data_IF_003039446179
#
_entry.id   IF_003039446179
#
_cell.length_a   1.000
_cell.length_b   1.000
_cell.length_c   1.000
_cell.angle_alpha   90.00
_cell.angle_beta   90.00
_cell.angle_gamma   90.00
#
_symmetry.space_group_name_H-M   'P 1'
#
loop_
_entity.id
_entity.type
_entity.pdbx_description
1 polymer ?
#
# COMPACT_ATOMS: atom_id res chain seq x y z
N UNK A 1 -12.88 -66.08 11.88
CA UNK A 1 -12.34 -66.26 10.67
C UNK A 1 -12.67 -65.38 9.82
N UNK A 2 -12.01 -64.70 9.23
CA UNK A 2 -12.48 -63.43 7.89
C UNK A 2 -13.24 -62.67 8.37
N UNK A 3 -13.18 -61.63 8.52
CA UNK A 3 -12.58 -60.03 8.08
C UNK A 3 -13.58 -59.86 6.60
N UNK A 4 -14.27 -58.89 6.25
CA UNK A 4 -13.67 -57.55 5.51
C UNK A 4 -14.72 -56.80 6.09
N UNK A 5 -14.17 -55.66 6.43
CA UNK A 5 -14.91 -54.22 6.44
C UNK A 5 -15.76 -54.01 5.38
N UNK A 6 -16.60 -53.20 5.60
CA UNK A 6 -17.86 -52.55 4.27
C UNK A 6 -17.68 -50.98 4.94
N UNK A 7 -16.96 -50.24 4.86
CA UNK A 7 -17.28 -49.03 4.65
C UNK A 7 -18.36 -48.08 3.61
N UNK A 8 -19.22 -47.64 4.71
CA UNK A 8 -20.06 -46.86 3.73
C UNK A 8 -20.46 -45.77 4.92
N UNK A 9 -19.23 -44.77 4.63
CA UNK A 9 -19.17 -43.23 4.89
C UNK A 9 -20.19 -42.58 3.88
N UNK A 10 -21.27 -41.76 4.32
CA UNK A 10 -22.37 -41.22 4.02
C UNK A 10 -20.91 -39.93 2.81
N UNK A 11 -21.89 -40.61 1.41
CA UNK A 11 -21.36 -39.04 0.29
C UNK A 11 -22.60 -38.23 0.66
N UNK A 12 -22.42 -37.04 1.76
CA UNK A 12 -23.43 -35.94 1.60
C UNK A 12 -22.60 -34.97 0.52
N UNK A 13 -23.09 -34.62 -0.20
CA UNK A 13 -23.22 -33.47 -1.86
C UNK A 13 -22.55 -32.22 -0.85
N UNK A 14 -20.78 -31.98 -1.04
CA UNK A 14 -21.01 -30.70 -1.41
C UNK A 14 -19.64 -30.29 -2.37
N UNK A 15 -20.34 -30.93 -3.36
CA UNK A 15 -19.26 -30.36 -4.55
C UNK A 15 -19.65 -29.15 -5.21
N UNK A 16 -19.70 -27.97 -4.36
CA UNK A 16 -19.69 -26.59 -5.15
C UNK A 16 -18.64 -25.82 -4.21
N UNK A 17 -16.90 -26.08 -4.82
CA UNK A 17 -16.01 -24.80 -4.14
C UNK A 17 -14.61 -25.64 -4.72
N UNK A 18 -14.85 -26.08 -5.79
CA UNK A 18 -13.30 -26.39 -6.45
C UNK A 18 -13.36 -25.12 -6.96
N UNK A 19 -12.31 -24.06 -6.88
CA UNK A 19 -11.44 -23.00 -7.09
C UNK A 19 -11.29 -23.07 -8.71
N UNK A 20 -11.75 -22.90 -9.86
CA UNK A 20 -11.01 -22.84 -10.84
C UNK A 20 -10.24 -22.14 -10.80
N UNK A 21 -9.05 -22.45 -10.28
CA UNK A 21 -7.41 -22.01 -10.74
C UNK A 21 -7.37 -21.48 -12.06
N UNK A 22 -7.02 -20.44 -12.70
CA UNK A 22 -6.44 -20.65 -13.67
C UNK A 22 -4.86 -21.12 -14.14
N UNK A 23 -4.18 -21.45 -15.61
CA UNK A 23 -2.97 -21.70 -15.75
C UNK A 23 -1.77 -20.86 -14.45
N UNK A 24 -2.31 -19.97 -13.84
CA UNK A 24 -1.17 -19.53 -12.98
C UNK A 24 -1.40 -19.68 -11.25
N UNK A 25 -2.45 -20.73 -11.42
CA UNK A 25 -2.83 -20.46 -10.03
C UNK A 25 -3.43 -19.59 -9.33
N UNK A 26 -3.68 -18.32 -9.62
CA UNK A 26 -4.74 -17.30 -9.61
C UNK A 26 -5.94 -17.22 -9.36
N UNK A 27 -7.02 -17.12 -8.47
CA UNK A 27 -8.38 -16.96 -8.69
C UNK A 27 -8.52 -16.25 -10.00
N UNK A 28 -9.92 -16.71 -10.45
CA UNK A 28 -10.52 -16.80 -11.76
C UNK A 28 -11.73 -14.84 -11.05
N UNK A 29 -11.45 -14.80 -10.13
CA UNK A 29 -12.05 -13.46 -9.34
C UNK A 29 -11.04 -12.25 -9.14
N UNK A 30 -9.70 -12.81 -9.32
CA UNK A 30 -8.55 -11.81 -9.69
C UNK A 30 -9.19 -10.87 -11.09
N UNK A 31 -8.65 -9.58 -11.24
CA UNK A 31 -8.93 -8.91 -12.67
C UNK A 31 -7.54 -9.33 -13.39
N UNK A 32 -8.06 -9.19 -14.66
CA UNK A 32 -6.68 -9.60 -15.84
C UNK A 32 -5.44 -8.45 -15.40
N UNK A 33 -6.09 -7.00 -15.45
CA UNK A 33 -4.72 -6.50 -15.05
C UNK A 33 -3.91 -6.79 -13.28
N UNK A 34 -4.38 -7.08 -12.46
CA UNK A 34 -3.98 -7.49 -11.48
C UNK A 34 -2.98 -8.51 -11.26
N UNK A 35 -3.41 -9.27 -12.50
CA UNK A 35 -2.79 -10.82 -12.57
C UNK A 35 -1.51 -10.42 -13.69
N UNK A 36 -1.82 -9.57 -14.20
CA UNK A 36 -0.34 -9.13 -15.35
C UNK A 36 0.20 -8.50 -14.49
N UNK A 37 -0.06 -7.14 -13.92
CA UNK A 37 1.06 -6.51 -13.23
C UNK A 37 1.67 -7.41 -11.79
N UNK A 38 1.06 -8.32 -11.54
CA UNK A 38 2.02 -9.18 -10.52
C UNK A 38 2.50 -10.25 -11.53
N UNK A 39 2.35 -10.48 -12.70
CA UNK A 39 3.95 -11.61 -13.30
C UNK A 39 4.35 -11.00 -13.73
N UNK A 40 4.06 -9.51 -14.00
CA UNK A 40 5.56 -8.47 -14.65
C UNK A 40 6.24 -8.31 -13.21
N UNK A 41 6.42 -8.24 -11.94
CA UNK A 41 6.43 -7.71 -11.13
C UNK A 41 7.65 -9.63 -10.45
N UNK A 42 7.25 -10.38 -10.90
CA UNK A 42 7.61 -11.28 -10.46
C UNK A 42 8.89 -12.30 -11.39
N UNK A 43 8.69 -11.65 -12.47
CA UNK A 43 9.58 -11.66 -14.27
C UNK A 43 10.97 -11.14 -13.74
N UNK A 44 12.12 -11.95 -13.09
CA UNK A 44 13.31 -11.12 -12.70
C UNK A 44 13.78 -10.44 -14.02
N UNK A 45 13.57 -10.57 -15.23
CA UNK A 45 13.77 -9.93 -16.26
C UNK A 45 13.67 -8.09 -17.00
N UNK A 46 12.30 -8.19 -16.12
CA UNK A 46 12.08 -6.63 -15.30
C UNK A 46 12.47 -5.98 -14.75
N UNK A 47 13.03 -6.63 -13.49
CA UNK A 47 13.13 -6.18 -12.00
C UNK A 47 14.23 -5.09 -12.21
N UNK A 48 15.34 -4.76 -13.41
CA UNK A 48 15.29 -3.42 -13.70
C UNK A 48 15.16 -1.94 -13.62
N UNK A 49 13.43 -2.21 -14.34
CA UNK A 49 12.54 -0.86 -15.26
C UNK A 49 11.71 -1.14 -13.83
N UNK A 50 11.32 -2.82 -13.44
CA UNK A 50 10.01 -2.84 -12.68
C UNK A 50 9.90 -3.90 -11.75
N UNK A 51 10.05 -3.64 -9.96
CA UNK A 51 10.48 -4.30 -8.77
C UNK A 51 9.60 -4.15 -7.41
N UNK A 52 9.54 -5.03 -7.00
CA UNK A 52 8.74 -5.12 -5.47
C UNK A 52 9.94 -3.92 -4.63
N UNK A 53 9.02 -3.49 -3.22
CA UNK A 53 10.21 -2.49 -2.45
C UNK A 53 10.58 -3.25 -1.98
N UNK A 54 11.64 -3.09 -1.04
CA UNK A 54 12.27 -3.61 -0.01
C UNK A 54 11.68 -4.74 1.06
N UNK A 55 10.14 -3.59 1.65
CA UNK A 55 9.59 -4.45 2.05
C UNK A 55 8.06 -5.24 1.34
N UNK A 56 8.44 -5.69 0.01
CA UNK A 56 7.22 -6.42 -0.57
C UNK A 56 5.95 -5.51 -0.45
N UNK A 57 5.61 -4.58 -0.28
CA UNK A 57 4.17 -4.03 -0.05
C UNK A 57 3.90 -3.14 -0.89
N UNK A 58 4.89 -2.59 -1.62
CA UNK A 58 4.39 -1.53 -3.03
C UNK A 58 5.98 -2.02 -3.99
N UNK A 59 5.53 -1.33 -4.76
CA UNK A 59 6.30 -2.03 -6.32
C UNK A 59 6.84 -0.41 -6.74
N UNK A 60 8.18 -0.04 -7.20
CA UNK A 60 8.69 0.64 -8.03
C UNK A 60 9.05 0.72 -9.46
N UNK A 61 8.72 1.90 -10.29
CA UNK A 61 9.00 1.98 -11.57
C UNK A 61 10.29 3.02 -11.74
N UNK A 62 11.28 2.37 -12.03
CA UNK A 62 12.82 3.12 -12.28
C UNK A 62 12.56 4.06 -13.14
N UNK A 63 11.78 3.85 -14.36
CA UNK A 63 12.09 4.63 -15.56
C UNK A 63 10.92 3.67 -16.52
N UNK A 64 9.67 5.08 -16.53
CA UNK A 64 8.62 4.98 -17.23
C UNK A 64 8.53 5.02 -18.82
N UNK A 65 9.88 5.15 -19.24
CA UNK A 65 10.45 5.53 -21.06
C UNK A 65 10.65 3.72 -20.96
N UNK A 66 11.39 3.22 -20.45
CA UNK A 66 11.85 1.97 -20.22
C UNK A 66 10.72 0.92 -20.24
N UNK A 67 10.06 1.47 -19.22
CA UNK A 67 8.66 0.26 -18.93
C UNK A 67 7.42 0.50 -20.53
N UNK A 68 7.16 1.77 -20.54
CA UNK A 68 6.70 2.01 -21.91
C UNK A 68 7.18 1.44 -23.23
N UNK A 69 8.22 0.68 -23.57
CA UNK A 69 9.26 0.33 -24.72
C UNK A 69 8.76 -0.96 -24.76
N UNK A 70 9.82 -1.47 -23.87
CA UNK A 70 9.80 -3.11 -23.41
C UNK A 70 9.03 -3.69 -22.69
N UNK A 71 8.09 -3.25 -21.42
CA UNK A 71 7.48 -4.48 -20.81
C UNK A 71 5.62 -3.74 -21.45
N UNK A 72 5.47 -2.89 -21.43
CA UNK A 72 3.63 -2.77 -21.61
C UNK A 72 3.75 -3.76 -23.05
N UNK A 73 4.19 -3.45 -24.39
CA UNK A 73 3.59 -3.94 -25.36
C UNK A 73 3.88 -5.41 -25.06
N UNK A 74 4.31 -6.68 -24.43
CA UNK A 74 4.51 -7.73 -24.02
C UNK A 74 3.31 -8.18 -22.96
N UNK A 75 2.49 -7.58 -22.06
CA UNK A 75 1.69 -7.54 -21.69
C UNK A 75 0.36 -6.81 -22.10
N UNK A 76 0.06 -5.81 -22.41
CA UNK A 76 -0.79 -5.02 -22.56
C UNK A 76 -1.22 -4.97 -24.08
N UNK A 77 -2.31 -4.36 -24.95
CA UNK A 77 -2.37 -3.96 -26.00
C UNK A 77 -1.86 -2.99 -26.13
N UNK A 78 -0.91 -1.53 -25.47
CA UNK A 78 -0.76 -0.69 -25.69
C UNK A 78 0.69 -0.29 -25.01
N UNK A 79 1.29 0.66 -25.14
CA UNK A 79 2.64 1.30 -24.43
C UNK A 79 2.83 2.16 -24.09
N UNK A 80 1.28 2.86 -23.52
CA UNK A 80 1.59 4.23 -23.11
C UNK A 80 1.26 4.07 -21.68
N UNK A 81 2.33 4.61 -21.01
CA UNK A 81 2.69 4.85 -19.15
C UNK A 81 1.12 5.44 -18.44
N UNK A 82 0.50 6.39 -19.30
CA UNK A 82 -0.74 7.23 -18.72
C UNK A 82 -1.92 5.92 -18.58
N UNK A 83 -1.97 5.51 -19.93
CA UNK A 83 -3.04 4.17 -19.82
C UNK A 83 -2.57 3.04 -18.61
N UNK A 84 -1.37 2.44 -18.45
CA UNK A 84 -1.13 2.03 -16.98
C UNK A 84 -1.36 2.41 -15.85
N UNK A 85 -1.17 4.13 -15.68
CA UNK A 85 -1.25 4.44 -14.62
C UNK A 85 -3.19 4.43 -14.35
N UNK A 86 -3.77 4.63 -15.32
CA UNK A 86 -5.30 5.01 -15.38
C UNK A 86 -5.86 3.71 -15.03
N UNK A 87 -5.12 2.28 -14.83
CA UNK A 87 -5.60 1.57 -15.26
C UNK A 87 -5.22 1.27 -13.42
N UNK A 88 -3.58 1.18 -13.03
CA UNK A 88 -3.29 1.28 -11.44
C UNK A 88 -4.76 2.47 -10.71
N UNK A 89 -5.21 2.98 -10.73
CA UNK A 89 -5.67 4.35 -10.10
C UNK A 89 -7.62 3.55 -10.44
N UNK A 90 -7.94 2.83 -11.63
CA UNK A 90 -9.25 2.35 -11.31
C UNK A 90 -9.15 1.13 -10.55
N UNK A 91 -8.14 0.03 -9.93
CA UNK A 91 -7.88 -0.02 -9.00
C UNK A 91 -7.26 0.23 -7.68
N UNK A 92 -7.47 1.44 -7.55
CA UNK A 92 -7.38 1.90 -6.11
C UNK A 92 -5.30 1.87 -5.74
N UNK A 93 -4.76 2.08 -6.53
CA UNK A 93 -3.82 1.77 -6.60
C UNK A 93 -2.88 3.41 -6.28
N UNK A 94 -2.52 3.38 -5.62
CA UNK A 94 -2.07 4.76 -4.41
C UNK A 94 -0.42 5.69 -4.96
N UNK A 95 -0.40 6.45 -5.34
CA UNK A 95 1.51 6.59 -6.19
C UNK A 95 1.39 7.38 -4.71
N UNK A 96 3.10 6.88 -4.11
CA UNK A 96 3.78 7.41 -2.77
C UNK A 96 4.37 8.55 -3.41
N UNK A 97 4.35 9.29 -2.22
CA UNK A 97 5.60 10.14 -2.21
C UNK A 97 6.60 10.32 -2.36
N UNK A 98 7.41 10.72 -3.22
CA UNK A 98 9.20 10.30 -3.54
C UNK A 98 9.74 11.07 -2.15
N UNK A 99 10.62 10.32 -1.59
CA UNK A 99 11.08 10.60 0.00
C UNK A 99 12.56 10.48 -0.31
N UNK A 100 13.65 11.33 0.68
CA UNK A 100 15.17 11.30 0.37
C UNK A 100 15.56 10.09 0.49
N UNK A 101 15.67 9.08 1.04
CA UNK A 101 16.05 7.42 1.37
C UNK A 101 15.55 6.82 -0.05
N UNK A 102 14.75 7.47 -0.89
CA UNK A 102 14.31 6.32 -2.29
C UNK A 102 15.01 7.18 -3.39
N UNK A 103 15.64 8.13 -3.43
CA UNK A 103 16.70 8.63 -4.36
C UNK A 103 17.65 7.95 -4.73
N UNK A 104 18.12 6.77 -3.59
CA UNK A 104 18.98 5.36 -3.93
C UNK A 104 18.97 4.84 -4.96
N UNK A 105 17.00 5.09 -5.54
CA UNK A 105 16.88 4.30 -6.64
C UNK A 105 16.83 4.72 -7.96
N UNK A 106 17.04 5.96 -8.13
CA UNK A 106 17.00 7.33 -9.58
C UNK A 106 16.37 8.36 -9.11
N UNK A 107 16.73 9.27 -10.03
CA UNK A 107 15.90 10.77 -9.60
C UNK A 107 14.79 10.83 -10.24
N UNK A 108 13.99 10.20 -10.49
CA UNK A 108 12.59 9.87 -11.87
C UNK A 108 11.46 8.91 -10.98
N UNK A 109 12.09 7.73 -10.02
CA UNK A 109 11.16 7.08 -9.82
C UNK A 109 9.61 7.29 -9.31
N UNK A 110 8.47 5.80 -9.76
CA UNK A 110 7.46 5.95 -9.42
C UNK A 110 7.15 5.08 -8.19
N UNK A 111 6.91 5.34 -7.25
CA UNK A 111 6.19 4.11 -6.78
C UNK A 111 4.61 3.51 -6.24
N UNK A 112 4.58 2.72 -6.22
CA UNK A 112 2.85 2.53 -6.08
C UNK A 112 2.03 1.58 -5.34
N UNK A 113 1.35 1.39 -4.41
CA UNK A 113 1.05 1.10 -3.09
C UNK A 113 -0.48 0.56 -3.34
N UNK A 114 -0.66 -0.77 -3.11
CA UNK A 114 -1.97 -0.84 -2.76
C UNK A 114 -2.11 -1.58 -1.27
N UNK A 115 -2.99 -2.18 -0.21
CA UNK A 115 -2.68 -2.79 0.61
C UNK A 115 -2.96 -4.39 0.72
N UNK A 116 -3.70 -4.57 -0.43
CA UNK A 116 -3.95 -6.25 -0.93
C UNK A 116 -2.89 -7.04 -1.59
N UNK A 117 -1.99 -5.51 -2.57
CA UNK A 117 -1.07 -5.93 -3.40
C UNK A 117 0.42 -6.27 -2.70
N UNK A 118 0.81 -7.43 -2.52
CA UNK A 118 1.86 -8.17 -1.92
C UNK A 118 2.89 -8.79 -2.29
N UNK A 119 4.24 -8.63 -2.08
CA UNK A 119 4.99 -10.05 -2.52
C UNK A 119 4.63 -11.11 -2.35
N UNK A 120 4.87 -12.20 -2.98
CA UNK A 120 4.34 -13.84 -2.23
C UNK A 120 3.18 -14.36 -1.72
N UNK A 121 1.87 -12.80 -1.91
CA UNK A 121 0.56 -13.02 -1.20
C UNK A 121 -0.44 -12.96 -2.83
N UNK A 122 -0.86 -14.21 -3.62
CA UNK A 122 -1.54 -14.20 -4.62
C UNK A 122 -2.69 -14.60 -3.79
N UNK A 123 -3.27 -14.93 -2.65
CA UNK A 123 -4.63 -14.42 -2.22
C UNK A 123 -4.88 -13.84 -1.41
N UNK A 124 -4.25 -12.39 -1.46
CA UNK A 124 -4.96 -11.01 -1.46
C UNK A 124 -5.38 -10.45 -2.67
N UNK A 125 -5.14 -10.74 -3.48
CA UNK A 125 -5.27 -10.26 -4.90
C UNK A 125 -6.80 -10.40 -5.61
N UNK A 126 -7.35 -11.39 -4.88
CA UNK A 126 -8.79 -11.51 -4.97
C UNK A 126 -9.84 -10.27 -4.35
N UNK A 127 -8.98 -9.40 -3.57
CA UNK A 127 -9.66 -8.35 -3.20
C UNK A 127 -9.34 -7.04 -3.65
N UNK A 128 -8.83 -7.05 -4.91
CA UNK A 128 -8.63 -5.92 -5.25
C UNK A 128 -9.87 -5.81 -6.48
N UNK A 129 -10.26 -4.68 -6.15
CA UNK A 129 -11.66 -4.87 -7.14
C UNK A 129 -11.62 -3.85 -7.93
N UNK A 130 -12.25 -3.49 -8.92
CA UNK A 130 -12.13 -1.81 -9.50
C UNK A 130 -13.26 -1.45 -8.72
N UNK A 131 -12.96 -0.17 -8.62
CA UNK A 131 -13.86 1.11 -8.19
C UNK A 131 -14.58 1.41 -9.27
N UNK A 132 -15.85 1.19 -8.99
CA UNK A 132 -17.17 1.61 -9.69
C UNK A 132 -16.55 3.18 -10.08
N UNK A 133 -17.54 3.37 -11.79
CA UNK A 133 -16.99 4.61 -12.13
C UNK A 133 -17.83 5.67 -11.63
N UNK A 134 -17.29 6.90 -10.91
CA UNK A 134 -17.70 7.65 -10.19
C UNK A 134 -18.95 8.27 -11.11
N UNK A 135 -20.32 8.11 -10.59
CA UNK A 135 -21.27 8.63 -11.24
C UNK A 135 -21.40 10.48 -11.30
N UNK A 136 -20.86 10.80 -12.55
CA UNK A 136 -20.46 12.15 -12.89
C UNK A 136 -21.83 12.84 -12.22
N UNK A 137 -22.28 13.45 -11.06
CA UNK A 137 -22.61 14.90 -11.20
C UNK A 137 -22.09 15.88 -11.97
N UNK A 138 -22.67 15.79 -12.75
CA UNK A 138 -22.23 16.48 -14.31
C UNK A 138 -22.19 18.31 -13.39
N UNK A 139 -20.85 18.52 -13.33
CA UNK A 139 -21.10 20.39 -13.45
C UNK A 139 -20.59 20.37 -14.95
N UNK A 140 -21.65 20.29 -15.62
CA UNK A 140 -21.84 20.60 -16.83
C UNK A 140 -22.75 22.23 -16.89
N UNK A 141 -22.00 23.23 -17.53
CA UNK A 141 -22.60 24.41 -17.79
C UNK A 141 -23.06 23.79 -18.87
N UNK A 142 -24.51 23.53 -18.82
CA UNK A 142 -25.25 23.05 -20.06
C UNK A 142 -26.42 23.91 -20.02
N UNK A 143 -26.11 25.10 -21.09
CA UNK A 143 -27.08 26.11 -21.31
C UNK A 143 -27.76 25.66 -22.44
N UNK A 144 -29.50 25.34 -22.14
CA UNK A 144 -30.10 24.98 -22.31
C UNK A 144 -30.91 26.51 -23.40
N UNK A 145 -31.04 26.28 -24.39
CA UNK A 145 -31.69 27.55 -25.29
C UNK A 145 -33.50 28.00 -24.33
N UNK A 146 -33.28 28.88 -23.94
CA UNK A 146 -34.24 29.41 -23.26
C UNK A 146 -35.73 29.25 -24.02
N UNK A 147 -36.53 28.79 -24.00
CA UNK A 147 -37.64 28.57 -24.68
C UNK A 147 -39.09 29.71 -23.91
N UNK A 148 -39.27 30.84 -24.21
CA UNK A 148 -39.85 31.73 -23.86
C UNK A 148 -41.37 31.33 -24.13
N UNK A 149 -42.10 30.22 -23.43
CA UNK A 149 -43.32 30.56 -23.42
C UNK A 149 -43.93 30.03 -22.13
N UNK A 150 -44.82 31.20 -21.84
CA UNK A 150 -46.28 30.21 -20.73
C UNK A 150 -45.66 30.55 -19.04
N UNK A 151 -45.89 31.16 -18.43
CA UNK A 151 -45.58 31.58 -17.07
C UNK A 151 -46.17 30.14 -15.83
N UNK A 152 -45.56 30.09 -14.98
CA UNK A 152 -45.92 29.71 -13.93
C UNK A 152 -44.50 29.64 -13.21
N UNK A 153 -44.59 30.61 -11.36
CA UNK A 153 -43.53 30.82 -10.93
C UNK A 153 -42.80 29.89 -10.19
N UNK A 154 -41.55 30.16 -10.23
CA UNK A 154 -40.71 28.94 -9.51
C UNK A 154 -40.88 29.37 -7.69
N UNK A 155 -41.57 28.42 -7.05
CA UNK A 155 -42.33 28.42 -5.72
C UNK A 155 -40.81 27.21 -4.93
N UNK A 156 -40.31 28.13 -3.79
CA UNK A 156 -39.23 27.78 -3.09
C UNK A 156 -38.78 26.66 -2.91
N UNK A 157 -37.43 26.98 -2.82
CA UNK A 157 -36.62 25.43 -2.27
C UNK A 157 -37.15 25.12 -0.74
N UNK A 158 -37.37 23.98 -0.92
CA UNK A 158 -38.03 23.83 0.89
C UNK A 158 -37.29 24.59 2.23
N UNK A 159 -37.30 25.09 3.35
CA UNK A 159 -36.65 24.86 4.10
C UNK A 159 -36.09 24.38 4.92
N UNK A 160 -36.94 23.12 4.86
CA UNK A 160 -36.56 21.72 5.34
C UNK A 160 -35.35 20.73 5.15
N UNK A 161 -35.15 21.26 3.33
CA UNK A 161 -34.04 20.70 2.66
C UNK A 161 -32.12 21.01 3.06
N UNK A 162 -32.76 22.27 3.29
CA UNK A 162 -31.59 23.72 3.56
C UNK A 162 -30.86 23.05 4.59
N UNK A 163 -31.86 22.98 5.76
CA UNK A 163 -31.36 22.77 6.87
C UNK A 163 -30.66 21.40 7.48
N UNK A 164 -31.52 20.11 6.30
CA UNK A 164 -30.77 19.08 6.66
C UNK A 164 -29.07 18.55 5.96
N UNK A 165 -29.34 19.54 4.66
CA UNK A 165 -28.13 19.23 3.98
C UNK A 165 -26.84 20.42 4.83
N UNK A 166 -27.37 20.96 5.76
CA UNK A 166 -26.67 22.09 6.08
C UNK A 166 -26.01 21.05 7.90
N UNK A 167 -26.86 20.13 8.26
CA UNK A 167 -26.37 19.05 9.47
C UNK A 167 -25.74 18.09 9.29
N UNK A 168 -25.40 17.55 7.96
CA UNK A 168 -25.41 16.68 7.25
C UNK A 168 -23.66 16.97 7.03
N UNK A 169 -23.77 18.20 6.81
CA UNK A 169 -22.28 19.12 6.61
C UNK A 169 -21.42 19.00 7.78
N UNK A 170 -22.06 19.63 8.91
CA UNK A 170 -21.39 19.69 10.04
C UNK A 170 -21.46 18.48 10.58
N UNK A 171 -21.85 17.78 10.07
CA UNK A 171 -21.69 16.10 11.28
C UNK A 171 -20.68 15.58 10.07
N UNK A 172 -20.12 15.78 9.29
CA UNK A 172 -18.89 15.15 8.51
C UNK A 172 -17.92 16.51 8.47
N UNK A 173 -17.69 17.34 8.92
CA UNK A 173 -16.96 18.03 9.58
C UNK A 173 -16.55 17.58 10.97
N UNK A 174 -17.15 17.46 11.69
CA UNK A 174 -17.13 17.34 13.29
C UNK A 174 -16.69 15.63 13.29
N UNK A 175 -16.88 14.83 12.37
CA UNK A 175 -16.07 13.63 12.14
C UNK A 175 -14.76 13.68 11.81
N UNK A 176 -14.33 14.36 10.22
CA UNK A 176 -13.04 14.79 9.93
C UNK A 176 -12.27 15.22 11.26
N UNK A 177 -13.06 15.95 12.32
CA UNK A 177 -12.57 16.94 13.24
C UNK A 177 -11.91 15.97 14.21
N UNK A 178 -12.66 14.95 14.63
CA UNK A 178 -12.40 13.72 15.52
C UNK A 178 -11.07 12.79 14.78
N UNK A 179 -11.27 12.67 13.75
CA UNK A 179 -10.14 11.98 12.76
C UNK A 179 -8.96 12.52 13.19
N UNK A 180 -9.04 13.72 12.89
CA UNK A 180 -7.72 14.68 12.82
C UNK A 180 -6.97 14.52 13.92
N UNK A 181 -7.82 14.74 15.16
CA UNK A 181 -7.42 14.77 16.68
C UNK A 181 -6.89 13.69 17.03
N UNK A 182 -7.20 12.65 16.45
CA UNK A 182 -7.04 10.88 17.04
C UNK A 182 -5.41 10.55 16.33
N UNK A 183 -5.71 11.35 15.03
CA UNK A 183 -3.87 11.19 14.65
C UNK A 183 -3.09 12.25 14.78
N UNK A 184 -3.20 13.33 15.38
CA UNK A 184 -2.53 13.88 16.31
C UNK A 184 -1.91 13.26 17.54
N UNK A 185 -3.29 12.45 18.38
CA UNK A 185 -2.71 12.15 19.29
C UNK A 185 -1.80 10.74 19.04
N UNK A 186 -1.80 10.16 18.54
CA UNK A 186 -0.53 9.09 17.64
C UNK A 186 0.50 9.66 17.09
N UNK A 187 0.28 10.75 17.01
CA UNK A 187 1.89 11.16 16.31
C UNK A 187 2.72 12.10 17.76
N UNK A 188 2.33 12.39 18.58
CA UNK A 188 2.37 13.06 19.91
C UNK A 188 2.81 11.73 20.16
N UNK A 189 2.10 10.14 20.62
CA UNK A 189 2.30 9.53 21.53
C UNK A 189 3.52 8.71 20.80
N UNK A 190 3.81 8.66 19.60
CA UNK A 190 4.74 7.83 18.75
C UNK A 190 6.38 8.93 19.15
N UNK A 191 5.91 10.47 18.84
CA UNK A 191 7.26 11.75 19.16
C UNK A 191 7.70 11.38 20.82
N UNK A 192 7.08 10.56 21.63
CA UNK A 192 7.70 10.66 23.35
C UNK A 192 7.72 9.02 22.70
N UNK A 193 7.58 8.21 22.59
CA UNK A 193 8.29 6.77 22.37
C UNK A 193 9.59 6.96 21.69
N UNK A 194 9.74 7.51 20.70
CA UNK A 194 11.25 8.16 20.32
C UNK A 194 12.13 9.04 20.42
N UNK A 195 11.37 10.16 21.38
CA UNK A 195 12.24 10.60 22.31
C UNK A 195 12.93 9.62 23.54
N UNK A 196 12.33 8.86 24.00
CA UNK A 196 12.55 7.69 25.49
C UNK A 196 13.58 6.65 24.50
N UNK A 197 13.67 6.07 23.35
CA UNK A 197 14.33 5.24 22.88
C UNK A 197 15.74 6.09 22.66
N UNK A 198 15.96 7.19 22.24
CA UNK A 198 16.62 7.89 22.23
C UNK A 198 17.56 8.32 23.35
N UNK A 199 17.02 8.80 24.34
CA UNK A 199 17.61 8.55 25.55
C UNK A 199 17.78 7.27 26.23
N UNK A 200 17.49 6.03 26.07
CA UNK A 200 18.06 4.96 26.00
C UNK A 200 19.02 4.61 24.86
N UNK A 201 18.99 4.61 24.30
CA UNK A 201 20.52 4.50 23.35
C UNK A 201 21.30 5.66 24.17
N UNK A 202 21.16 6.77 24.05
CA UNK A 202 22.58 7.43 24.69
C UNK A 202 22.76 7.06 26.24
N UNK A 203 22.34 6.07 27.03
CA UNK A 203 22.22 5.70 28.42
C UNK A 203 23.27 4.44 27.86
N UNK A 204 22.70 3.90 26.87
CA UNK A 204 22.98 2.20 26.45
C UNK A 204 24.72 2.24 25.87
N UNK A 205 25.08 3.40 24.95
CA UNK A 205 26.54 4.44 24.92
C UNK A 205 27.06 4.49 25.75
N UNK A 206 26.69 5.19 26.63
CA UNK A 206 27.30 5.65 27.88
C UNK A 206 28.04 4.71 28.76
N UNK A 207 27.13 3.73 29.21
CA UNK A 207 27.51 2.57 29.43
C UNK A 207 28.92 1.82 28.78
N UNK A 208 28.81 1.51 27.20
CA UNK A 208 29.67 0.99 26.77
C UNK A 208 30.93 1.43 26.45
N UNK A 209 30.99 2.89 26.75
CA UNK A 209 32.19 3.84 26.52
C UNK A 209 33.04 3.96 28.18
N UNK A 210 32.26 3.59 28.90
CA UNK A 210 33.03 3.21 30.52
C UNK A 210 33.52 2.20 30.72
N UNK A 211 32.71 0.69 29.88
CA UNK A 211 33.11 -0.85 30.16
C UNK A 211 34.47 -0.39 29.28
N UNK A 212 34.60 0.06 27.58
CA UNK A 212 35.68 0.23 26.69
C UNK A 212 36.81 0.89 28.25
N UNK A 213 36.46 2.00 28.90
CA UNK A 213 37.53 2.79 29.49
C UNK A 213 38.20 1.92 30.48
N UNK A 214 37.72 0.91 31.58
CA UNK A 214 38.09 0.29 32.19
C UNK A 214 38.43 -1.22 31.76
N UNK A 215 38.25 -1.57 30.38
CA UNK A 215 38.65 -2.47 29.39
C UNK A 215 40.58 -2.20 29.41
N UNK A 216 40.38 -0.93 28.81
CA UNK A 216 42.00 -0.13 28.43
C UNK A 216 42.41 0.01 29.89
N UNK A 217 42.17 0.57 31.02
CA UNK A 217 43.01 0.52 31.80
C UNK A 217 43.52 -0.85 32.49
N UNK A 218 42.32 -1.71 32.41
CA UNK A 218 42.55 -3.55 32.93
C UNK A 218 44.30 -3.96 31.74
N UNK A 219 43.71 -3.62 30.81
CA UNK A 219 44.73 -4.33 29.98
C UNK A 219 46.36 -3.80 29.75
N UNK A 220 46.08 -1.91 30.28
CA UNK A 220 47.48 -1.31 30.58
C UNK A 220 47.81 -2.30 31.77
N UNK A 221 47.04 -2.24 32.94
CA UNK A 221 47.34 -2.63 34.08
C UNK A 221 48.22 -4.48 34.10
N UNK A 222 47.75 -5.38 33.64
CA UNK A 222 47.91 -6.34 33.42
C UNK A 222 49.05 -6.09 32.54
N UNK A 223 49.68 -5.55 31.33
CA UNK A 223 50.77 -5.40 30.65
C UNK A 223 51.74 -4.72 31.67
N UNK A 224 51.72 -3.75 32.44
CA UNK A 224 52.99 -3.11 33.02
C UNK A 224 52.78 -3.90 34.68
N UNK A 225 52.04 -4.97 34.48
CA UNK A 225 52.58 -5.83 35.34
C UNK A 225 53.33 -6.99 35.72
N UNK A 226 53.01 -7.33 34.29
CA UNK A 226 53.97 -8.40 33.44
C UNK A 226 55.07 -7.96 33.27
N UNK A 227 55.56 -6.56 33.18
CA UNK A 227 57.34 -5.71 32.58
C UNK A 227 57.94 -5.60 33.69
N UNK A 228 57.18 -5.54 35.06
CA UNK A 228 57.50 -5.65 36.50
C UNK A 228 58.31 -6.86 36.97
N UNK A 229 57.92 -8.29 36.53
CA UNK A 229 57.93 -9.59 36.71
C UNK A 229 60.05 -9.38 36.22
N UNK A 230 60.39 -9.40 35.31
CA UNK A 230 61.11 -9.74 34.09
C UNK A 230 62.79 -8.72 34.40
N UNK A 231 62.33 -7.82 35.45
CA UNK A 231 63.66 -7.62 36.33
C UNK A 231 63.94 -7.99 37.26
#
# INVERSE_FOLDING_TARGET
MTEIMNSEILMGNNSNSIEKIDSLGLANSVPDFVKKLFRILEDDSYHKIIFWSDLGDSFIVRDQSELSKHVLPQHFKHNNFASFVRQLNKYDFHKMKSTEEKKRYGENIWEFKHPYFRHNRHDLLDRIKRKPPLKSRGNGLHLMPMNMNGGASPSGISETEFYSTTEDLQNQVQLLTKANTQVSKYLNQLSTYYQQMNEEVVNIKKSIQIQDQLMAEFVQYVFNSDAKKHI
#
